data_IF_186323086834
#
_entry.id   IF_186323086834
#
_cell.length_a   1.000
_cell.length_b   1.000
_cell.length_c   1.000
_cell.angle_alpha   90.00
_cell.angle_beta   90.00
_cell.angle_gamma   90.00
#
_symmetry.space_group_name_H-M   'P 1'
#
loop_
_entity.id
_entity.type
_entity.pdbx_description
1 polymer ?
#
# COMPACT_ATOMS: atom_id res chain seq x y z
N UNK A 1 -12.14 7.13 -12.56
CA UNK A 1 -12.18 6.01 -11.59
C UNK A 1 -10.85 5.44 -11.76
N UNK A 2 -10.43 4.83 -11.00
CA UNK A 2 -9.01 3.41 -11.06
C UNK A 2 -9.40 2.21 -11.22
N UNK A 3 -8.79 1.69 -12.47
CA UNK A 3 -8.39 0.42 -12.27
C UNK A 3 -7.20 -0.32 -11.54
N UNK A 4 -7.90 -1.79 -10.33
CA UNK A 4 -7.18 -2.03 -9.63
C UNK A 4 -6.93 -4.10 -9.62
N UNK A 5 -7.68 -3.91 -11.40
CA UNK A 5 -7.64 -5.19 -11.61
C UNK A 5 -8.48 -6.19 -10.68
N UNK A 6 -10.20 -5.87 -10.31
CA UNK A 6 -10.83 -6.14 -9.13
C UNK A 6 -9.86 -6.87 -7.90
N UNK A 7 -8.90 -5.55 -7.62
CA UNK A 7 -8.63 -5.52 -5.90
C UNK A 7 -9.05 -4.40 -5.40
N UNK A 8 -9.41 -4.17 -4.14
CA UNK A 8 -9.82 -3.51 -3.19
C UNK A 8 -8.81 -2.66 -2.67
N UNK A 9 -9.24 -1.29 -2.25
CA UNK A 9 -8.64 -0.53 -1.75
C UNK A 9 -8.78 -0.68 -0.13
N UNK A 10 -7.25 -0.64 0.59
CA UNK A 10 -6.79 -0.99 1.39
C UNK A 10 -6.49 0.39 2.29
N UNK A 11 -6.00 1.37 1.57
CA UNK A 11 -5.15 2.64 2.36
C UNK A 11 -4.94 3.92 1.50
N UNK A 12 -5.33 4.83 1.45
CA UNK A 12 -5.06 6.08 0.72
C UNK A 12 -3.79 6.60 1.15
N UNK A 13 -2.67 6.89 0.28
CA UNK A 13 -1.63 8.38 1.27
C UNK A 13 -1.60 8.99 -0.33
N UNK A 14 -1.47 10.49 0.35
CA UNK A 14 -1.20 11.45 -0.57
C UNK A 14 0.41 12.28 -0.61
N UNK A 15 1.10 11.67 -1.81
CA UNK A 15 2.43 12.53 -2.02
C UNK A 15 2.25 13.76 -3.28
N UNK A 16 2.44 14.40 -3.07
CA UNK A 16 2.76 15.98 -3.54
C UNK A 16 1.04 15.54 -4.56
N UNK A 17 1.07 15.59 -5.78
CA UNK A 17 -0.03 15.70 -6.41
C UNK A 17 -0.38 13.78 -7.20
N UNK A 18 0.32 12.87 -6.23
CA UNK A 18 0.33 11.83 -6.52
C UNK A 18 -0.58 11.19 -5.42
N UNK A 19 -1.63 10.07 -5.49
CA UNK A 19 -2.35 8.99 -4.63
C UNK A 19 -1.60 8.08 -4.68
N UNK A 20 -1.09 7.57 -3.58
CA UNK A 20 -0.74 6.34 -3.05
C UNK A 20 -2.04 5.18 -2.89
N UNK A 21 -2.05 4.60 -3.64
CA UNK A 21 -2.93 3.76 -3.34
C UNK A 21 -2.34 2.22 -3.09
N UNK A 22 -3.01 1.96 -1.35
CA UNK A 22 -2.49 0.11 -1.36
C UNK A 22 -3.52 -0.13 -1.67
N UNK A 23 -3.59 -1.17 -2.64
CA UNK A 23 -4.44 -2.31 -3.02
C UNK A 23 -4.16 -3.86 -2.69
N UNK A 24 -5.40 -4.58 -2.25
CA UNK A 24 -5.48 -6.06 -1.94
C UNK A 24 -6.70 -7.33 -2.12
N UNK A 25 -6.48 -8.13 -2.10
CA UNK A 25 -7.60 -8.88 -2.24
C UNK A 25 -8.88 -8.64 -1.22
N UNK A 26 -10.17 -8.54 -1.45
CA UNK A 26 -11.26 -8.07 -0.43
C UNK A 26 -11.76 -9.10 0.35
N UNK A 27 -11.33 -9.96 0.25
CA UNK A 27 -11.89 -11.27 1.05
C UNK A 27 -10.73 -11.70 1.47
N UNK A 28 -10.63 -12.96 2.40
CA UNK A 28 -9.89 -13.78 2.78
C UNK A 28 -8.82 -14.54 2.07
N UNK A 29 -9.24 -14.18 0.33
CA UNK A 29 -8.72 -15.21 -0.90
C UNK A 29 -7.25 -14.68 -0.84
N UNK A 30 -6.21 -15.06 -1.07
CA UNK A 30 -5.00 -15.38 -1.41
C UNK A 30 -4.83 -14.71 -2.45
N UNK A 31 -4.28 -13.37 -2.58
CA UNK A 31 -3.88 -12.50 -4.12
C UNK A 31 -2.70 -11.53 -3.99
N UNK A 32 -2.40 -10.82 -4.64
CA UNK A 32 -1.30 -9.68 -4.58
C UNK A 32 -1.98 -8.64 -3.52
N UNK A 33 -0.81 -8.38 -3.06
CA UNK A 33 -1.20 -6.59 -2.64
C UNK A 33 -0.59 -5.76 -3.49
N UNK A 34 -0.64 -4.87 -3.56
CA UNK A 34 -0.12 -3.80 -4.68
C UNK A 34 0.01 -1.86 -4.15
N UNK A 35 1.32 -1.65 -4.41
CA UNK A 35 0.84 0.01 -4.06
C UNK A 35 1.00 0.48 -5.44
N UNK A 36 0.04 1.43 -5.98
CA UNK A 36 -0.19 2.09 -7.17
C UNK A 36 0.39 3.50 -6.54
N UNK A 37 1.05 3.89 -8.02
CA UNK A 37 0.87 5.77 -8.29
C UNK A 37 0.15 5.93 -8.91
N UNK A 38 -0.94 6.79 -8.42
CA UNK A 38 -2.13 7.51 -9.37
C UNK A 38 -2.36 8.94 -9.33
N UNK A 39 -2.00 9.78 -10.65
CA UNK A 39 -2.15 10.67 -10.25
C UNK A 39 -3.67 11.12 -11.06
N UNK A 40 -4.58 12.00 -10.44
CA UNK A 40 -5.89 11.78 -11.05
C UNK A 40 -5.82 12.45 -12.31
N UNK A 41 -6.76 12.07 -13.73
CA UNK A 41 -6.42 13.31 -15.00
C UNK A 41 -7.40 14.17 -14.59
N UNK A 42 -8.66 13.69 -14.31
CA UNK A 42 -10.23 14.67 -13.91
C UNK A 42 -11.09 14.33 -15.17
N UNK A 43 -10.54 12.83 -15.79
CA UNK A 43 -10.56 13.29 -17.62
C UNK A 43 -12.39 12.32 -17.93
N UNK A 44 -12.91 12.18 -16.32
CA UNK A 44 -13.91 11.51 -16.35
C UNK A 44 -14.39 10.09 -17.49
N UNK A 45 -13.17 9.27 -16.87
CA UNK A 45 -12.98 8.06 -17.69
C UNK A 45 -12.56 6.77 -16.76
N UNK A 46 -12.11 5.81 -16.78
CA UNK A 46 -11.45 4.54 -16.16
C UNK A 46 -10.16 4.57 -16.19
N UNK A 47 -9.05 5.06 -15.58
CA UNK A 47 -7.86 4.98 -15.43
C UNK A 47 -6.94 4.17 -14.97
N UNK A 48 -5.73 3.55 -15.43
CA UNK A 48 -4.88 2.95 -14.96
C UNK A 48 -3.71 3.76 -13.94
N UNK A 49 -2.93 3.17 -13.18
CA UNK A 49 -2.06 3.88 -12.34
C UNK A 49 -0.18 2.60 -12.44
N UNK A 50 0.73 2.72 -12.08
CA UNK A 50 1.83 2.47 -11.96
C UNK A 50 1.68 1.68 -11.10
N UNK A 51 2.04 0.37 -10.98
CA UNK A 51 2.10 -0.50 -10.04
C UNK A 51 3.66 -0.16 -9.82
N UNK A 52 3.79 0.21 -8.15
CA UNK A 52 4.97 0.68 -7.92
C UNK A 52 6.14 -0.49 -6.79
N UNK A 53 5.07 -1.02 -6.05
CA UNK A 53 5.44 -2.36 -5.78
C UNK A 53 4.14 -3.43 -5.56
N UNK A 54 4.88 -4.64 -4.99
CA UNK A 54 3.74 -5.92 -5.43
C UNK A 54 4.35 -6.67 -4.24
N UNK A 55 3.65 -7.23 -3.16
CA UNK A 55 3.50 -8.07 -2.38
C UNK A 55 3.30 -9.59 -3.15
N UNK A 56 4.38 -10.43 -3.23
CA UNK A 56 3.73 -11.76 -3.74
C UNK A 56 3.16 -12.86 -3.12
N UNK A 57 3.91 -12.73 -2.11
CA UNK A 57 3.38 -13.42 -1.22
C UNK A 57 2.05 -13.32 0.04
N UNK A 58 0.84 -14.38 0.14
CA UNK A 58 0.05 -13.93 0.47
C UNK A 58 0.24 -14.34 2.08
N UNK A 59 1.25 -13.74 2.82
CA UNK A 59 1.60 -14.17 4.47
C UNK A 59 1.62 -12.80 5.04
N UNK A 60 1.80 -11.83 4.23
CA UNK A 60 1.72 -10.59 4.57
C UNK A 60 0.83 -9.68 4.00
N UNK A 61 0.13 -9.46 5.06
CA UNK A 61 -1.37 -8.31 4.86
C UNK A 61 -0.66 -6.64 5.10
N UNK A 62 -0.55 -6.23 3.89
CA UNK A 62 -0.26 -4.78 3.98
C UNK A 62 -1.76 -3.94 4.20
N UNK A 63 -1.83 -3.23 5.15
CA UNK A 63 -3.18 -2.59 5.57
C UNK A 63 -3.17 -0.86 5.92
N UNK A 64 -1.93 -0.59 6.23
CA UNK A 64 -1.84 0.88 6.35
C UNK A 64 -0.39 1.76 5.76
N UNK A 65 -0.62 2.99 4.88
CA UNK A 65 0.32 3.85 4.80
C UNK A 65 0.57 4.79 5.75
N UNK A 66 1.51 5.28 5.82
CA UNK A 66 1.50 6.37 6.55
C UNK A 66 2.85 7.57 6.03
N UNK A 67 3.23 8.80 5.66
CA UNK A 67 3.86 9.28 4.88
C UNK A 67 4.92 9.33 6.14
N UNK A 68 6.38 9.69 5.65
CA UNK A 68 7.33 9.21 7.28
C UNK A 68 8.80 9.79 6.78
N UNK A 69 9.37 10.35 7.14
CA UNK A 69 10.72 10.64 6.56
C UNK A 69 11.92 10.14 7.57
N UNK A 70 12.44 9.12 7.09
CA UNK A 70 13.70 8.32 7.62
C UNK A 70 14.92 9.60 7.31
N UNK A 71 15.65 9.90 8.31
CA UNK A 71 16.66 10.87 8.21
C UNK A 71 16.83 12.14 7.28
N UNK A 72 15.93 12.72 7.50
CA UNK A 72 15.11 13.57 6.56
C UNK A 72 15.01 12.83 4.66
N UNK A 73 14.89 11.88 4.28
CA UNK A 73 14.54 11.17 3.40
C UNK A 73 12.51 10.97 3.18
N UNK A 74 12.68 11.73 2.49
CA UNK A 74 11.21 11.11 2.50
C UNK A 74 10.22 9.81 2.27
N UNK A 75 10.01 8.78 2.60
CA UNK A 75 9.16 7.37 2.36
C UNK A 75 7.88 7.54 3.11
N UNK A 76 7.66 6.04 3.59
CA UNK A 76 5.95 5.32 3.68
C UNK A 76 6.55 4.44 4.36
N UNK A 77 5.58 4.76 5.81
CA UNK A 77 5.67 3.06 6.68
C UNK A 77 4.83 2.44 6.07
N UNK A 78 4.99 1.25 5.70
CA UNK A 78 4.07 0.19 5.81
C UNK A 78 3.52 -0.65 6.67
N UNK A 79 2.35 -0.42 7.21
CA UNK A 79 1.50 -1.64 8.43
C UNK A 79 1.14 -2.39 7.95
N UNK A 80 0.96 -3.77 8.95
CA UNK A 80 0.24 -4.97 8.28
C UNK A 80 -0.91 -5.51 9.13
N UNK A 81 -1.87 -5.78 8.62
CA UNK A 81 -2.89 -5.84 9.60
C UNK A 81 -2.35 -7.47 10.67
N UNK A 82 -1.71 -7.97 9.80
CA UNK A 82 -1.52 -9.83 10.72
C UNK A 82 0.20 -9.79 9.99
N UNK A 83 0.64 -9.23 10.96
CA UNK A 83 2.02 -8.83 11.18
C UNK A 83 2.46 -10.48 11.13
N UNK A 84 3.71 -11.14 10.68
CA UNK A 84 4.73 -12.11 11.11
C UNK A 84 5.04 -11.91 12.57
N UNK A 85 4.82 -13.15 12.94
CA UNK A 85 5.16 -12.98 14.64
C UNK A 85 6.65 -12.43 14.67
N UNK A 86 7.48 -12.67 13.63
CA UNK A 86 9.12 -11.82 13.93
C UNK A 86 8.69 -10.18 13.75
N UNK A 87 8.20 -9.71 13.40
CA UNK A 87 7.77 -8.48 13.38
C UNK A 87 7.27 -7.84 14.64
N UNK A 88 6.61 -8.62 15.93
CA UNK A 88 5.95 -7.95 17.32
C UNK A 88 7.19 -8.45 18.17
N UNK A 89 7.41 -7.62 19.32
CA UNK A 89 8.49 -7.56 20.14
C UNK A 89 7.72 -6.43 21.49
N UNK A 90 7.16 -7.28 21.87
CA UNK A 90 6.72 -6.82 23.12
C UNK A 90 5.41 -6.34 22.93
N UNK A 91 5.37 -4.90 23.19
CA UNK A 91 4.36 -3.93 22.95
C UNK A 91 4.58 -3.02 21.60
N UNK A 92 5.57 -3.44 20.79
CA UNK A 92 6.49 -2.62 19.28
C UNK A 92 5.86 -3.88 18.57
N UNK A 93 5.57 -3.22 17.37
CA UNK A 93 5.40 -3.71 15.97
C UNK A 93 6.53 -3.08 15.32
N UNK A 94 7.74 -3.97 14.07
CA UNK A 94 7.70 -3.56 13.01
C UNK A 94 7.05 -3.32 12.03
N UNK A 95 7.12 -2.24 11.31
CA UNK A 95 6.53 -1.71 9.65
C UNK A 95 8.29 -1.20 9.04
N UNK A 96 7.50 -1.64 7.67
CA UNK A 96 8.37 -1.46 6.57
C UNK A 96 8.42 0.29 6.37
N UNK A 97 9.73 0.27 6.16
CA UNK A 97 9.49 2.12 5.22
C UNK A 97 10.34 1.55 4.02
N UNK A 98 9.30 2.16 2.85
CA UNK A 98 9.84 2.14 1.00
C UNK A 98 10.00 3.89 1.03
N UNK A 99 10.66 4.06 0.27
CA UNK A 99 11.21 5.43 -0.51
C UNK A 99 11.56 5.03 -1.67
#
# INVERSE_FOLDING_TARGET
>A
MLDLGGLGVRDLARRDDHVLVLAGPVTAADGPFRIHGWQPSGAGRIETANVLYEWTSSREHPEGLCPFALDNWPGMLVAYDTPDGRRRSGAKVSVDWFA
#
